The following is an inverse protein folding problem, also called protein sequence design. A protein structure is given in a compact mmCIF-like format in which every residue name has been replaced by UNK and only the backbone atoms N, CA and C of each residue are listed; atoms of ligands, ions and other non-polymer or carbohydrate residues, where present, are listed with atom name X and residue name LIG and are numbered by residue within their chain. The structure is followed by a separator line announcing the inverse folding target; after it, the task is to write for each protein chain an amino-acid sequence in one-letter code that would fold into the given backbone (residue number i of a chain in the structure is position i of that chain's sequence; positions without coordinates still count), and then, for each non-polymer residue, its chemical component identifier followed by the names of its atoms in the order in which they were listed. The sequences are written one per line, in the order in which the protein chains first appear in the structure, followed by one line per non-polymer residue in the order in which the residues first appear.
data_IF_557660661973
#
_entry.id   IF_557660661973
#
_cell.length_a   1.000
_cell.length_b   1.000
_cell.length_c   1.000
_cell.angle_alpha   90.00
_cell.angle_beta   90.00
_cell.angle_gamma   90.00
#
_symmetry.space_group_name_H-M   'P 1'
#
loop_
_entity.id
_entity.type
_entity.pdbx_description
1 polymer ?
#
# COMPACT_ATOMS: atom_id res chain seq x y z
N UNK A 1 -21.20 -2.72 12.85
CA UNK A 1 -20.10 -1.36 13.18
C UNK A 1 -18.11 -1.50 13.26
N UNK A 2 -17.99 -2.13 13.61
CA UNK A 2 -16.58 -3.30 14.05
C UNK A 2 -15.90 -3.33 12.52
N UNK A 3 -16.62 -3.82 11.48
CA UNK A 3 -16.62 -4.63 10.56
C UNK A 3 -15.90 -3.11 9.33
N UNK A 4 -16.96 -2.23 9.07
CA UNK A 4 -16.46 -1.01 8.98
C UNK A 4 -15.58 -0.43 8.75
N UNK A 5 -15.08 -0.08 9.88
CA UNK A 5 -14.12 0.62 10.47
C UNK A 5 -12.72 -0.77 10.24
N UNK A 6 -12.93 -1.71 9.97
CA UNK A 6 -11.65 -2.50 9.91
C UNK A 6 -11.63 -2.47 8.42
N UNK A 7 -12.50 -2.23 7.86
CA UNK A 7 -12.50 -2.11 6.17
C UNK A 7 -11.79 -0.62 6.01
N UNK A 8 -11.67 0.15 6.63
CA UNK A 8 -11.48 1.63 6.53
C UNK A 8 -10.60 1.77 6.58
N UNK A 9 -9.72 1.46 7.82
CA UNK A 9 -8.59 1.71 8.41
C UNK A 9 -7.56 0.76 7.20
N UNK A 10 -7.89 -0.54 7.05
CA UNK A 10 -6.95 -1.29 6.19
C UNK A 10 -6.69 -1.12 4.50
N UNK A 11 -7.98 -0.28 3.81
CA UNK A 11 -8.06 0.86 3.00
C UNK A 11 -7.08 1.59 3.23
N UNK A 12 -6.67 2.32 4.30
CA UNK A 12 -6.32 3.43 4.65
C UNK A 12 -4.46 3.11 5.14
N UNK A 13 -4.34 1.81 5.14
CA UNK A 13 -2.65 1.28 5.42
C UNK A 13 -2.25 0.71 3.97
N UNK A 14 -3.36 0.23 2.88
CA UNK A 14 -2.92 -0.20 1.80
C UNK A 14 -2.24 1.28 1.15
N UNK A 15 -3.62 1.84 1.09
CA UNK A 15 -3.12 2.88 0.42
C UNK A 15 -1.86 4.08 0.74
N UNK A 16 -1.26 4.10 2.09
CA UNK A 16 -0.32 4.29 2.41
C UNK A 16 0.89 3.60 2.06
N UNK A 17 1.11 2.39 2.28
CA UNK A 17 1.81 1.04 1.49
C UNK A 17 1.86 1.32 0.12
N UNK A 18 1.16 1.53 -0.65
CA UNK A 18 0.88 1.52 -2.10
C UNK A 18 2.26 2.90 -1.79
N UNK A 19 1.85 4.05 -1.67
CA UNK A 19 2.62 5.60 -1.54
C UNK A 19 4.01 5.31 -1.10
N UNK A 20 4.51 4.79 -0.31
CA UNK A 20 5.72 4.72 0.24
C UNK A 20 6.83 3.92 -0.67
N UNK A 21 5.71 2.84 -1.34
CA UNK A 21 6.36 1.58 -2.07
C UNK A 21 6.98 2.65 -3.57
N UNK A 22 5.84 3.72 -4.38
CA UNK A 22 5.91 4.16 -5.20
C UNK A 22 7.15 5.01 -4.89
N UNK A 23 7.21 6.20 -3.44
CA UNK A 23 8.34 6.84 -3.12
C UNK A 23 9.45 6.44 -3.41
N UNK A 24 9.83 5.41 -2.68
CA UNK A 24 10.78 4.13 -2.48
C UNK A 24 11.46 3.91 -4.29
N UNK A 25 10.45 3.27 -4.89
CA UNK A 25 10.79 3.20 -6.48
C UNK A 25 11.70 4.37 -6.91
N UNK A 26 10.94 5.50 -7.26
CA UNK A 26 11.62 6.90 -7.54
C UNK A 26 12.62 7.14 -6.98
N UNK A 27 13.01 7.11 -5.59
CA UNK A 27 14.21 7.19 -5.20
C UNK A 27 15.80 6.37 -5.15
N UNK A 28 15.61 5.32 -5.25
CA UNK A 28 16.44 3.87 -5.75
C UNK A 28 16.31 3.89 -7.04
N UNK A 29 15.97 4.58 -8.04
CA UNK A 29 15.66 4.31 -9.09
C UNK A 29 17.11 3.63 -9.60
N UNK A 30 18.45 3.75 -9.06
CA UNK A 30 19.88 3.81 -9.91
C UNK A 30 20.00 1.91 -9.73
N UNK A 31 18.77 1.54 -8.50
CA UNK A 31 19.02 0.26 -8.10
C UNK A 31 17.57 -0.25 -9.02
N UNK A 32 18.17 -0.82 -9.95
CA UNK A 32 16.94 -1.48 -10.61
C UNK A 32 16.14 -2.82 -9.86
N UNK A 33 16.88 -3.89 -9.37
CA UNK A 33 15.81 -4.25 -8.17
C UNK A 33 14.93 -3.66 -7.38
N UNK A 34 15.50 -3.33 -6.69
CA UNK A 34 14.74 -2.26 -5.67
C UNK A 34 13.87 -1.54 -6.24
N UNK A 35 13.83 -0.68 -7.63
CA UNK A 35 12.78 -0.07 -7.91
C UNK A 35 11.88 -1.05 -8.85
N UNK A 36 12.24 -2.47 -9.26
CA UNK A 36 11.07 -3.15 -9.48
C UNK A 36 10.44 -3.84 -8.45
N UNK A 37 11.02 -4.14 -7.67
CA UNK A 37 10.30 -4.74 -6.52
C UNK A 37 9.24 -4.21 -6.22
N UNK A 38 9.92 -2.76 -5.65
CA UNK A 38 8.79 -1.86 -4.77
C UNK A 38 7.58 -1.39 -6.03
N UNK A 39 7.86 -1.23 -7.49
CA UNK A 39 6.99 -0.78 -8.29
C UNK A 39 5.81 -1.96 -8.45
N UNK A 40 6.45 -3.34 -8.16
CA UNK A 40 5.31 -4.52 -8.56
C UNK A 40 4.26 -4.50 -7.01
N UNK A 41 5.14 -4.69 -6.37
CA UNK A 41 4.40 -4.31 -4.62
C UNK A 41 3.50 -3.03 -4.60
N UNK A 42 3.67 -1.80 -5.31
CA UNK A 42 2.76 -0.93 -5.57
C UNK A 42 1.56 -1.44 -5.96
N UNK A 43 1.88 -2.27 -7.19
CA UNK A 43 0.53 -2.19 -8.11
C UNK A 43 -0.16 -3.49 -8.04
N UNK A 44 0.10 -4.03 -6.43
CA UNK A 44 -0.17 -5.24 -5.66
C UNK A 44 -1.44 -4.09 -4.53
N UNK A 45 -0.87 -3.71 -3.66
CA UNK A 45 -1.69 -2.98 -2.63
C UNK A 45 -2.83 -1.88 -3.56
N UNK A 46 -2.50 -1.10 -4.57
CA UNK A 46 -3.42 -0.54 -5.11
C UNK A 46 -4.56 -1.32 -6.00
N UNK A 47 -4.26 -2.45 -6.84
CA UNK A 47 -5.34 -3.65 -6.98
C UNK A 47 -6.03 -4.00 -5.99
N UNK A 48 -5.91 -4.91 -4.50
CA UNK A 48 -6.04 -4.02 -3.65
C UNK A 48 -7.39 -3.22 -2.78
N UNK A 49 -6.83 -2.32 -2.97
CA UNK A 49 -7.58 -0.68 -3.11
C UNK A 49 -8.76 -0.70 -4.03
N UNK A 50 -8.55 -1.16 -4.72
CA UNK A 50 -9.96 -0.73 -6.03
C UNK A 50 -10.71 -2.56 -5.97
N UNK A 51 -10.07 -3.55 -5.25
CA UNK A 51 -11.06 -4.87 -4.62
C UNK A 51 -11.79 -4.37 -3.76
N UNK A 52 -11.25 -3.53 -2.56
CA UNK A 52 -11.77 -3.33 -1.22
C UNK A 52 -12.80 -2.28 -1.72
N UNK A 53 -12.77 -1.21 -2.63
CA UNK A 53 -13.46 -0.43 -2.48
C UNK A 53 -14.84 -0.80 -3.76
N UNK A 54 -14.37 -2.11 -4.51
CA UNK A 54 -15.57 -2.60 -5.23
C UNK A 54 -16.42 -3.60 -3.94
N UNK A 55 -15.92 -4.10 -3.36
CA UNK A 55 -16.81 -5.43 -2.00
C UNK A 55 -17.30 -3.98 -1.22
N UNK A 56 -16.64 -2.88 -0.47
CA UNK A 56 -16.71 -2.55 -0.01
C UNK A 56 -18.71 -1.75 -0.32
N UNK A 57 -18.31 -1.11 -1.46
CA UNK A 57 -20.18 -0.86 -1.66
C UNK A 57 -21.33 -1.79 -1.35
N UNK A 58 -20.93 -2.97 -1.44
CA UNK A 58 -22.19 -4.04 -0.69
C UNK A 58 -22.07 -3.75 1.21
N UNK A 59 -21.03 -3.65 1.16
CA UNK A 59 -21.12 -3.27 3.06
C UNK A 59 -21.93 -1.66 3.31
N UNK A 60 -21.85 -1.17 2.02
CA UNK A 60 -22.66 0.58 2.06
C UNK A 60 -21.37 1.51 2.51
N UNK A 61 -20.20 1.28 2.20
CA UNK A 61 -18.87 2.13 1.93
C UNK A 61 -18.28 2.58 1.20
N UNK A 62 -18.53 3.39 0.70
CA UNK A 62 -17.53 4.53 -0.54
C UNK A 62 -16.14 5.17 -0.19
N UNK A 63 -15.58 3.87 -0.35
CA UNK A 63 -14.07 3.94 -0.35
C UNK A 63 -13.40 4.69 -1.85
N UNK A 64 -12.32 5.29 -1.89
CA UNK A 64 -12.47 5.68 -3.18
C UNK A 64 -11.18 4.60 -3.63
N UNK A 65 -11.22 4.42 -5.55
CA UNK A 65 -10.29 3.60 -5.94
C UNK A 65 -9.54 3.81 -6.85
N UNK A 66 -9.13 5.50 -6.03
CA UNK A 66 -7.93 5.65 -7.40
C UNK A 66 -6.86 6.06 -6.50
N UNK A 67 -5.62 5.57 -7.14
CA UNK A 67 -4.75 5.65 -6.46
C UNK A 67 -3.73 6.67 -7.60
N UNK A 68 -3.99 7.90 -7.48
CA UNK A 68 -3.57 8.71 -8.46
C UNK A 68 -1.94 8.91 -8.84
N UNK A 69 -1.14 7.76 -7.96
CA UNK A 69 0.74 7.46 -8.34
C UNK A 69 0.63 7.16 -9.83
N UNK A 70 -0.30 6.56 -10.35
CA UNK A 70 0.40 6.29 -11.84
C UNK A 70 0.39 7.40 -12.91
N UNK A 71 -0.04 8.27 -12.83
CA UNK A 71 0.11 9.48 -13.54
C UNK A 71 1.58 10.39 -13.40
N UNK A 72 1.95 10.47 -12.02
CA UNK A 72 2.94 10.89 -11.54
C UNK A 72 4.46 10.97 -11.63
N UNK A 73 4.39 9.51 -12.40
CA UNK A 73 5.46 8.52 -12.14
C UNK A 73 6.44 9.38 -13.51
N UNK A 74 6.10 9.24 -14.82
CA UNK A 74 6.16 10.19 -15.88
C UNK A 74 7.22 11.22 -15.78
N UNK A 75 6.73 12.25 -15.03
CA UNK A 75 7.13 13.93 -15.16
C UNK A 75 8.48 13.73 -13.79
N UNK A 76 7.85 13.26 -12.68
CA UNK A 76 8.72 13.26 -11.87
C UNK A 76 10.45 12.30 -12.19
N UNK A 77 10.03 11.70 -13.17
CA UNK A 77 11.00 10.77 -13.77
C UNK A 77 12.41 11.49 -14.61
N UNK A 78 12.29 12.70 -14.89
CA UNK A 78 13.21 13.59 -15.41
C UNK A 78 13.97 14.21 -14.61
N UNK A 79 13.45 15.08 -14.12
CA UNK A 79 14.18 15.37 -12.39
C UNK A 79 15.10 15.09 -11.62
N UNK A 80 14.34 14.59 -11.23
CA UNK A 80 15.16 13.29 -9.71
C UNK A 80 16.47 12.52 -10.12
N UNK A 81 16.83 12.32 -11.31
CA UNK A 81 17.76 11.68 -12.07
C UNK A 81 19.43 12.37 -12.16
N UNK A 82 18.86 14.16 -12.19
CA UNK A 82 20.23 14.88 -11.95
C UNK A 82 20.40 15.02 -10.66
N UNK A 83 19.76 15.08 -9.64
CA UNK A 83 19.97 15.45 -7.85
C UNK A 83 20.63 14.33 -7.30
N UNK A 84 20.95 12.67 -7.60
CA UNK A 84 20.91 12.25 -6.62
C UNK A 84 22.53 11.42 -6.87
N UNK A 85 23.25 12.32 -7.65
CA UNK A 85 24.79 11.95 -8.40
C UNK A 85 25.42 12.47 -7.04
N UNK A 86 25.06 12.73 -5.60
CA UNK A 86 25.94 13.67 -5.18
C UNK A 86 25.40 13.58 -3.54
N UNK A 87 24.94 12.72 -3.14
CA UNK A 87 24.91 11.63 -1.72
C UNK A 87 25.51 10.84 -1.13
N UNK A 88 26.51 11.51 0.14
CA UNK A 88 27.52 10.10 0.51
C UNK A 88 26.26 8.98 1.19
N UNK A 89 25.79 7.74 1.40
CA UNK A 89 25.75 6.78 1.87
C UNK A 89 24.44 6.69 1.16
N UNK A 90 23.99 6.44 0.13
CA UNK A 90 22.97 5.66 -0.61
C UNK A 90 22.56 4.13 0.50
N UNK A 91 23.40 3.38 0.75
CA UNK A 91 22.82 2.08 1.59
C UNK A 91 22.22 2.49 3.09
N UNK A 92 22.31 3.40 3.88
CA UNK A 92 21.53 3.49 5.46
C UNK A 92 20.20 4.22 4.88
N UNK A 93 20.07 4.67 3.84
CA UNK A 93 18.88 5.30 3.13
C UNK A 93 17.68 4.31 2.35
N UNK A 94 18.42 3.40 1.92
CA UNK A 94 17.50 2.17 1.80
C UNK A 94 17.30 1.39 2.94
N UNK A 95 18.17 1.22 3.64
CA UNK A 95 17.67 0.18 5.04
C UNK A 95 16.67 1.40 5.93
N UNK A 96 17.06 2.62 5.77
CA UNK A 96 15.79 3.01 6.67
C UNK A 96 14.06 3.66 5.74
N UNK A 97 14.17 3.23 4.54
CA UNK A 97 13.20 2.88 3.67
C UNK A 97 12.71 1.76 4.16
N UNK A 98 13.15 0.32 3.74
CA UNK A 98 12.94 -0.63 3.65
C UNK A 98 12.44 -1.00 5.34
N UNK A 99 12.87 -0.77 6.42
CA UNK A 99 12.60 -0.84 7.53
C UNK A 99 11.20 0.21 7.94
N UNK A 100 10.63 1.48 7.11
CA UNK A 100 9.67 1.68 7.30
C UNK A 100 8.45 0.65 6.41
N UNK A 101 9.00 0.70 5.33
CA UNK A 101 7.77 -0.02 4.62
C UNK A 101 7.27 -1.18 5.13
N UNK A 102 8.70 -2.29 6.10
CA UNK A 102 8.14 -3.13 6.11
C UNK A 102 7.39 -3.18 7.71
N UNK A 103 7.28 -2.20 8.69
CA UNK A 103 6.44 -1.80 9.68
C UNK A 103 5.28 -1.40 9.14
N UNK A 104 5.04 -0.89 8.22
CA UNK A 104 3.31 -0.13 7.22
C UNK A 104 3.12 -1.78 6.87
N UNK A 105 3.86 -2.78 5.90
CA UNK A 105 3.26 -3.84 5.47
C UNK A 105 2.52 -4.84 6.33
N UNK A 106 3.49 -4.85 7.49
CA UNK A 106 3.01 -5.90 8.56
C UNK A 106 1.76 -5.22 9.23
N UNK A 107 1.33 -3.86 9.48
CA UNK A 107 0.71 -3.17 9.64
C UNK A 107 -0.83 -4.05 8.85
N UNK A 108 -0.38 -3.25 7.64
CA UNK A 108 -1.39 -3.86 6.45
C UNK A 108 -1.93 -5.06 6.98
N UNK A 109 -0.30 -6.47 7.03
CA UNK A 109 -0.94 -7.74 7.20
C UNK A 109 -1.86 -8.11 8.48
N UNK A 110 -1.34 -7.13 9.45
CA UNK A 110 -2.46 -7.50 10.39
C UNK A 110 -3.79 -7.18 10.07
N UNK A 111 -4.13 -6.25 9.59
CA UNK A 111 -5.45 -5.26 9.20
C UNK A 111 -6.22 -6.36 8.81
N UNK A 112 -5.31 -6.99 7.27
CA UNK A 112 -6.36 -7.97 6.48
C UNK A 112 -6.69 -9.30 7.56
N UNK A 113 -5.65 -9.85 8.48
CA UNK A 113 -6.06 -11.09 9.25
C UNK A 113 -7.42 -10.69 9.93
N UNK A 114 -7.14 -9.61 10.75
CA UNK A 114 -8.31 -8.98 11.66
C UNK A 114 -9.72 -9.23 10.70
N UNK A 115 -9.89 -8.56 9.39
CA UNK A 115 -10.74 -8.67 8.41
C UNK A 115 -11.07 -10.04 8.34
N UNK A 116 -10.56 -11.10 7.75
CA UNK A 116 -11.18 -12.45 7.99
C UNK A 116 -10.99 -12.77 9.24
N UNK A 117 -10.79 -12.43 10.01
CA UNK A 117 -11.58 -13.01 11.10
C UNK A 117 -12.93 -12.32 11.37
N UNK A 118 -12.87 -10.90 11.41
CA UNK A 118 -14.23 -10.82 11.20
C UNK A 118 -15.54 -10.82 10.43
N UNK A 119 -15.36 -11.09 9.30
CA UNK A 119 -16.22 -11.91 8.57
C UNK A 119 -16.37 -13.42 8.64
N UNK A 120 -15.46 -14.28 9.31
CA UNK A 120 -15.39 -15.01 10.10
C UNK A 120 -16.46 -15.20 10.79
N UNK A 121 -16.24 -14.61 12.18
CA UNK A 121 -16.89 -14.63 13.22
C UNK A 121 -18.75 -14.18 12.34
N UNK A 122 -18.74 -13.47 11.85
CA UNK A 122 -20.19 -12.49 11.54
C UNK A 122 -20.91 -14.01 10.51
N UNK A 123 -20.20 -14.75 9.72
CA UNK A 123 -20.34 -15.53 9.03
C UNK A 123 -21.32 -16.86 10.62
N UNK A 124 -20.37 -17.29 11.09
CA UNK A 124 -20.54 -18.24 12.13
C UNK A 124 -22.15 -17.74 13.01
N UNK A 125 -22.26 -16.77 13.46
CA UNK A 125 -23.88 -16.15 14.11
C UNK A 125 -24.78 -16.04 13.36
N UNK A 126 -24.66 -15.87 11.69
CA UNK A 126 -25.68 -15.69 10.77
C UNK A 126 -26.15 -17.54 10.85
N UNK A 127 -25.17 -18.38 10.70
CA UNK A 127 -25.60 -19.88 10.89
C UNK A 127 -26.32 -20.43 12.26
N UNK A 128 -26.25 -19.84 13.82
CA UNK A 128 -26.84 -20.10 14.60
C UNK A 128 -27.93 -19.49 15.22
N UNK A 129 -28.69 -18.62 14.25
CA UNK A 129 -29.90 -18.17 14.56
C UNK A 129 -30.96 -18.20 13.21
#
# INVERSE_FOLDING_TARGET
MKLKLAIRELHRSERQLAHRLNVMAARHRSDQDIYHLAHDQAGWSQHHLEELARHGRHYGLRLSADPHTRALTGFAQTRMSGMLRHRPQPALLLLADLRRIHRIAAGASLDWELLGQAAQAARIWSYSS
#
